data_IF_589732240924
#
_entry.id   IF_589732240924
#
_cell.length_a   1.000
_cell.length_b   1.000
_cell.length_c   1.000
_cell.angle_alpha   90.00
_cell.angle_beta   90.00
_cell.angle_gamma   90.00
#
_symmetry.space_group_name_H-M   'P 1'
#
loop_
_entity.id
_entity.type
_entity.pdbx_description
1 polymer ?
#
# COMPACT_ATOMS: atom_id res chain seq x y z
N UNK A 1 -14.97 13.22 -5.32
CA UNK A 1 -15.93 11.87 -5.08
C UNK A 1 -17.37 11.55 -6.11
N UNK A 2 -17.79 12.49 -5.93
CA UNK A 2 -19.21 11.92 -6.05
C UNK A 2 -19.13 12.26 -8.25
N UNK A 3 -18.36 12.86 -8.49
CA UNK A 3 -17.97 12.28 -9.98
C UNK A 3 -17.31 11.04 -10.35
N UNK A 4 -16.39 10.73 -9.48
CA UNK A 4 -15.92 9.40 -9.81
C UNK A 4 -16.69 8.35 -9.43
N UNK A 5 -18.15 8.42 -8.78
CA UNK A 5 -18.86 7.16 -8.15
C UNK A 5 -19.88 7.17 -9.23
N UNK A 6 -20.21 8.02 -10.28
CA UNK A 6 -20.77 8.08 -11.38
C UNK A 6 -20.92 7.03 -12.14
N UNK A 7 -19.89 6.86 -12.67
CA UNK A 7 -19.22 5.56 -13.74
C UNK A 7 -19.51 4.23 -12.98
N UNK A 8 -19.11 3.81 -11.41
CA UNK A 8 -19.38 2.64 -11.10
C UNK A 8 -20.90 2.50 -10.85
N UNK A 9 -21.33 3.48 -10.81
CA UNK A 9 -23.00 3.84 -10.35
C UNK A 9 -23.83 3.56 -11.58
N UNK A 10 -23.55 4.48 -12.81
CA UNK A 10 -23.89 3.92 -13.94
C UNK A 10 -24.09 2.05 -14.23
N UNK A 11 -21.99 1.80 -14.31
CA UNK A 11 -22.13 -0.14 -14.50
C UNK A 11 -23.19 -0.85 -13.52
N UNK A 12 -23.29 -0.56 -12.26
CA UNK A 12 -23.87 -1.61 -11.38
C UNK A 12 -25.78 -1.40 -11.18
N UNK A 13 -25.73 -0.06 -12.04
CA UNK A 13 -27.55 0.31 -12.00
C UNK A 13 -28.72 -1.09 -11.80
N UNK A 14 -28.57 -1.41 -12.73
CA UNK A 14 -29.57 -2.50 -12.88
C UNK A 14 -29.12 -3.71 -11.39
N UNK A 15 -28.08 -3.32 -11.39
CA UNK A 15 -27.94 -4.67 -9.58
C UNK A 15 -28.66 -4.16 -8.41
N UNK A 16 -28.73 -2.67 -8.17
CA UNK A 16 -28.90 -2.10 -6.94
C UNK A 16 -30.28 -1.27 -7.34
N UNK A 17 -31.12 -1.91 -8.16
CA UNK A 17 -32.51 -0.41 -8.80
C UNK A 17 -33.12 -1.03 -7.24
N UNK A 18 -33.84 0.12 -6.88
CA UNK A 18 -34.72 0.29 -5.75
C UNK A 18 -33.77 0.31 -4.54
N UNK A 19 -32.69 0.12 -4.38
CA UNK A 19 -31.77 0.58 -3.20
C UNK A 19 -31.62 1.70 -3.43
N UNK A 20 -31.94 2.23 -1.49
CA UNK A 20 -31.38 3.52 -1.08
C UNK A 20 -30.03 3.94 -0.55
N UNK A 21 -29.75 5.13 -1.24
CA UNK A 21 -27.98 5.04 -0.28
C UNK A 21 -28.35 6.15 0.53
N UNK A 22 -28.51 5.59 2.28
CA UNK A 22 -28.83 5.92 3.12
C UNK A 22 -27.16 6.49 4.04
N UNK A 23 -26.09 6.09 3.63
CA UNK A 23 -24.67 6.80 3.75
C UNK A 23 -23.51 6.81 3.33
N UNK A 24 -22.88 7.94 2.75
CA UNK A 24 -21.53 7.86 1.82
C UNK A 24 -20.41 8.99 3.32
N UNK A 25 -19.48 8.18 3.20
CA UNK A 25 -18.38 8.60 4.09
C UNK A 25 -17.20 8.51 3.14
N UNK A 26 -16.37 8.89 3.42
CA UNK A 26 -14.80 9.36 2.89
C UNK A 26 -13.87 10.22 3.85
N UNK A 27 -12.75 9.31 4.19
CA UNK A 27 -11.74 9.62 4.69
C UNK A 27 -10.47 9.89 4.04
N UNK A 28 -9.56 10.78 4.24
CA UNK A 28 -7.96 10.37 3.54
C UNK A 28 -7.99 9.45 4.24
N UNK A 29 -6.80 8.35 3.10
CA UNK A 29 -6.04 6.94 3.89
C UNK A 29 -4.67 7.71 4.52
N UNK A 30 -4.14 8.09 5.44
CA UNK A 30 -2.70 7.85 5.37
C UNK A 30 -2.17 7.15 5.46
N UNK A 31 -1.16 6.90 4.05
CA UNK A 31 -0.55 6.25 3.29
C UNK A 31 0.54 6.27 3.13
N UNK A 32 1.13 7.29 4.34
CA UNK A 32 2.59 7.67 4.29
C UNK A 32 3.44 7.50 5.69
N UNK A 33 4.16 6.53 6.04
CA UNK A 33 4.82 6.75 7.48
C UNK A 33 5.46 8.04 7.42
N UNK A 34 4.81 8.44 8.84
CA UNK A 34 5.19 9.48 9.61
C UNK A 34 6.95 9.90 9.58
N UNK A 35 7.55 11.14 9.33
CA UNK A 35 9.43 10.69 9.36
C UNK A 35 9.53 10.71 10.65
N UNK A 36 8.95 11.57 11.84
CA UNK A 36 9.08 11.10 13.39
C UNK A 36 8.01 10.12 13.97
N UNK A 37 8.15 8.99 14.33
CA UNK A 37 7.31 8.14 14.92
C UNK A 37 7.48 7.71 16.04
N UNK A 38 8.64 7.80 17.04
CA UNK A 38 8.87 8.03 18.15
C UNK A 38 9.96 9.25 18.71
N UNK A 39 9.36 10.33 19.85
CA UNK A 39 9.62 11.33 20.43
C UNK A 39 9.44 11.24 22.05
N UNK A 40 10.94 11.43 22.85
CA UNK A 40 10.52 11.07 24.49
C UNK A 40 10.35 9.77 24.47
N UNK A 41 9.17 9.80 25.01
CA UNK A 41 8.57 8.07 25.84
C UNK A 41 7.19 8.13 24.43
N UNK A 42 6.70 9.05 23.11
CA UNK A 42 5.66 8.74 22.57
C UNK A 42 6.32 8.02 21.21
N UNK A 43 5.18 6.78 21.31
CA UNK A 43 5.54 6.23 20.17
C UNK A 43 3.86 6.01 19.17
N UNK A 44 4.06 6.14 18.14
CA UNK A 44 3.00 6.57 17.08
C UNK A 44 2.87 4.67 16.78
N UNK A 45 1.67 4.09 16.26
CA UNK A 45 1.61 2.96 16.06
C UNK A 45 0.12 3.10 14.61
N UNK A 46 -0.39 2.23 13.64
CA UNK A 46 -1.41 2.15 12.75
C UNK A 46 -1.30 3.79 12.12
N UNK A 47 -2.64 4.08 11.80
CA UNK A 47 -2.82 5.28 11.18
C UNK A 47 -2.65 6.43 11.52
N UNK A 48 -2.43 6.55 12.71
CA UNK A 48 -1.48 7.49 13.36
C UNK A 48 -0.10 7.80 13.26
N UNK A 49 0.67 6.28 12.58
CA UNK A 49 2.13 6.32 12.38
C UNK A 49 2.13 6.56 10.64
N UNK A 50 0.48 6.59 10.11
CA UNK A 50 1.05 6.16 9.05
C UNK A 50 1.09 4.53 8.07
N UNK A 51 0.94 3.64 8.97
CA UNK A 51 0.97 2.20 8.53
C UNK A 51 -0.42 1.92 7.81
N UNK A 52 -0.34 2.54 6.89
CA UNK A 52 -1.83 2.11 5.87
C UNK A 52 -0.63 1.76 4.53
N UNK A 53 -1.03 0.34 3.90
CA UNK A 53 -0.36 0.17 2.62
C UNK A 53 -1.17 0.86 2.25
N UNK A 54 -0.40 1.19 0.69
CA UNK A 54 -0.76 1.56 -0.74
C UNK A 54 -1.41 0.83 -1.33
N UNK A 55 -2.18 0.76 -1.99
CA UNK A 55 -2.76 -0.07 -3.57
C UNK A 55 -4.17 -0.83 -2.66
N UNK A 56 -3.29 -1.41 -1.37
CA UNK A 56 -4.82 -2.54 -0.81
C UNK A 56 -5.37 -1.78 -0.26
N UNK A 57 -4.79 -0.59 0.80
CA UNK A 57 -5.79 -0.11 1.76
C UNK A 57 -5.91 -0.55 3.21
N UNK A 58 -4.48 -1.86 3.34
CA UNK A 58 -4.77 -2.26 4.44
C UNK A 58 -4.39 -1.37 5.99
N UNK A 59 -5.07 -0.72 6.60
CA UNK A 59 -4.61 -0.19 7.44
C UNK A 59 -5.09 -0.78 8.80
N UNK A 60 -6.33 -2.26 8.95
CA UNK A 60 -6.22 -2.83 9.96
C UNK A 60 -5.38 -3.79 10.72
N UNK A 61 -4.77 -4.47 9.63
CA UNK A 61 -3.87 -5.30 9.83
C UNK A 61 -2.39 -4.68 10.30
N UNK A 62 -2.20 -3.73 9.49
CA UNK A 62 -0.85 -2.77 10.41
C UNK A 62 -1.23 -2.34 11.26
N UNK A 63 -2.32 -2.30 11.89
CA UNK A 63 -2.58 -0.87 13.00
C UNK A 63 -2.59 -1.92 14.03
N UNK A 64 -3.19 -2.97 14.08
CA UNK A 64 -3.00 -4.40 15.58
C UNK A 64 -1.78 -4.28 15.38
N UNK A 65 -1.01 -4.96 14.34
CA UNK A 65 0.32 -5.26 14.58
C UNK A 65 1.63 -4.76 14.79
N UNK A 66 1.55 -3.55 14.45
CA UNK A 66 1.94 -2.15 15.20
C UNK A 66 2.12 -2.00 16.52
N UNK A 67 0.90 -1.90 16.54
CA UNK A 67 0.03 -1.63 18.16
C UNK A 67 0.90 -2.86 19.01
N UNK A 68 0.70 -4.63 18.48
CA UNK A 68 1.60 -5.67 19.55
C UNK A 68 2.54 -5.22 19.95
N UNK A 69 3.75 -4.97 18.21
CA UNK A 69 5.10 -4.45 18.20
C UNK A 69 5.73 -3.91 19.33
N UNK A 70 5.10 -2.52 19.16
CA UNK A 70 5.24 -1.54 20.41
C UNK A 70 4.99 -1.97 22.15
N UNK A 71 3.98 -2.50 22.08
CA UNK A 71 3.66 -3.46 23.44
C UNK A 71 4.79 -4.26 23.68
N UNK A 72 5.15 -5.23 23.11
CA UNK A 72 6.08 -6.04 23.22
C UNK A 72 7.64 -4.69 23.41
N UNK A 73 7.95 -4.37 22.88
CA UNK A 73 8.66 -3.51 22.70
C UNK A 73 8.90 -2.68 23.86
N UNK A 74 7.80 -2.20 24.38
CA UNK A 74 7.74 -1.59 25.80
C UNK A 74 8.14 -2.48 27.22
N UNK A 75 7.16 -3.52 27.21
CA UNK A 75 7.75 -4.68 27.87
C UNK A 75 9.15 -5.10 28.13
N UNK A 76 10.04 -5.33 26.61
CA UNK A 76 11.16 -5.91 26.87
C UNK A 76 12.34 -4.89 27.11
N UNK A 77 11.69 -3.42 26.82
CA UNK A 77 12.56 -2.35 27.11
C UNK A 77 12.33 -1.92 28.50
N UNK A 78 11.39 -2.01 29.51
CA UNK A 78 10.96 -1.74 30.60
C UNK A 78 11.43 -3.08 31.72
N UNK A 79 12.37 -4.21 31.15
CA UNK A 79 12.41 -5.32 31.48
C UNK A 79 11.34 -5.97 32.76
N UNK A 80 10.33 -5.78 32.06
CA UNK A 80 8.85 -6.24 32.41
C UNK A 80 8.60 -5.47 33.74
N UNK A 81 8.90 -4.42 33.47
CA UNK A 81 8.61 -2.81 34.15
C UNK A 81 9.76 -2.48 35.74
N UNK A 82 10.77 -3.02 35.82
CA UNK A 82 12.08 -2.95 36.58
C UNK A 82 12.26 -1.20 36.49
N UNK A 83 12.17 -1.02 34.93
CA UNK A 83 13.13 0.17 34.73
C UNK A 83 11.86 0.98 33.75
N UNK A 84 12.26 2.53 34.03
CA UNK A 84 11.12 3.19 32.84
C UNK A 84 11.98 3.52 31.58
N UNK A 85 11.31 3.63 30.57
CA UNK A 85 11.90 3.60 29.51
C UNK A 85 12.28 4.55 28.89
N UNK A 86 12.65 5.03 28.11
CA UNK A 86 13.17 6.12 27.52
C UNK A 86 13.23 6.51 25.76
N UNK A 87 13.13 7.30 25.11
CA UNK A 87 12.94 7.17 23.20
C UNK A 87 14.51 6.61 22.49
N UNK A 88 15.59 6.31 23.39
CA UNK A 88 16.10 5.06 22.77
C UNK A 88 15.71 3.69 23.07
N UNK A 89 15.29 3.38 23.87
CA UNK A 89 14.32 1.95 23.34
C UNK A 89 13.12 2.01 23.10
N UNK A 90 12.65 2.68 22.96
CA UNK A 90 11.32 2.76 22.12
C UNK A 90 11.71 2.56 20.42
N UNK A 91 13.56 3.30 19.76
CA UNK A 91 14.07 3.68 18.68
C UNK A 91 14.26 1.85 18.56
N UNK A 92 15.04 1.33 19.42
CA UNK A 92 15.73 0.16 19.30
C UNK A 92 14.87 -0.68 18.85
N UNK A 93 14.33 -0.87 20.39
CA UNK A 93 12.98 -2.12 20.52
C UNK A 93 11.56 -2.48 19.77
N UNK A 94 11.23 -1.00 18.90
CA UNK A 94 10.18 -0.86 18.45
C UNK A 94 10.00 -0.31 17.02
N UNK A 95 10.85 0.70 17.03
CA UNK A 95 11.02 1.05 15.54
C UNK A 95 11.64 1.02 14.80
N UNK A 96 13.10 0.36 15.08
CA UNK A 96 13.98 -0.55 13.91
C UNK A 96 13.45 -1.76 13.94
N UNK A 97 12.87 -2.87 14.67
CA UNK A 97 12.48 -4.19 14.32
C UNK A 97 11.45 -3.57 13.41
N UNK A 98 10.30 -2.70 13.28
CA UNK A 98 9.50 -2.27 12.37
C UNK A 98 9.83 -2.46 10.87
N UNK A 99 10.72 -0.95 10.92
CA UNK A 99 11.84 -0.47 9.85
C UNK A 99 12.28 -1.82 9.26
N UNK A 100 12.88 -2.78 9.39
CA UNK A 100 13.40 -3.42 9.37
C UNK A 100 12.33 -4.95 8.57
N UNK A 101 10.83 -5.25 8.86
CA UNK A 101 10.31 -5.94 8.76
C UNK A 101 9.85 -5.37 7.87
N UNK A 102 9.06 -3.86 7.46
CA UNK A 102 7.65 -3.60 6.76
C UNK A 102 8.56 -2.45 5.94
N UNK A 103 9.90 -1.40 6.34
CA UNK A 103 10.02 -0.21 5.14
C UNK A 103 10.13 -0.67 3.98
N UNK A 104 10.74 -2.32 3.49
CA UNK A 104 10.71 -2.30 2.27
C UNK A 104 9.17 -2.55 1.53
N UNK A 105 8.30 -3.01 2.27
CA UNK A 105 6.83 -2.91 2.01
C UNK A 105 6.46 -1.54 1.37
N UNK A 106 6.44 -0.98 2.10
CA UNK A 106 5.88 0.39 2.38
C UNK A 106 6.72 1.12 1.31
N UNK A 107 8.16 0.71 0.92
CA UNK A 107 8.61 1.66 0.11
C UNK A 107 8.40 1.56 -1.68
N UNK A 108 8.46 -0.09 -1.34
CA UNK A 108 7.97 -0.48 -2.72
C UNK A 108 6.78 -0.29 -3.09
N UNK A 109 5.63 -0.23 -2.63
CA UNK A 109 4.34 -0.18 -2.89
C UNK A 109 4.37 1.23 -3.25
N UNK A 110 4.85 2.69 -3.08
CA UNK A 110 4.81 3.89 -2.88
C UNK A 110 5.28 4.19 -4.06
N UNK A 111 6.86 3.29 -4.78
CA UNK A 111 6.91 3.05 -6.05
C UNK A 111 6.23 2.94 -7.14
N UNK A 112 5.23 1.80 -6.77
CA UNK A 112 4.62 1.42 -7.28
C UNK A 112 3.59 2.20 -7.80
N UNK A 113 2.90 2.96 -6.18
CA UNK A 113 1.50 3.63 -6.92
C UNK A 113 2.71 4.96 -7.61
N UNK A 114 3.37 5.23 -7.34
CA UNK A 114 3.63 6.90 -8.28
C UNK A 114 4.36 6.15 -9.72
N UNK A 115 4.21 5.39 -10.16
CA UNK A 115 4.84 4.34 -11.44
C UNK A 115 3.37 4.77 -12.06
N UNK A 116 2.54 3.78 -11.40
CA UNK A 116 1.52 3.07 -12.65
C UNK A 116 -0.07 4.46 -12.20
N UNK A 117 -0.14 5.04 -10.88
CA UNK A 117 -1.29 6.26 -10.76
C UNK A 117 -1.43 6.95 -11.03
N UNK A 118 0.09 7.92 -11.62
CA UNK A 118 0.23 9.26 -12.11
C UNK A 118 -0.25 9.50 -14.01
N UNK A 119 -0.83 8.40 -14.33
CA UNK A 119 -1.59 8.53 -15.06
C UNK A 119 -2.30 7.37 -15.52
N UNK A 120 -3.38 7.34 -16.44
CA UNK A 120 -4.37 6.69 -17.47
C UNK A 120 -3.23 5.75 -17.94
N UNK A 121 -2.41 5.41 -19.17
CA UNK A 121 -1.50 5.01 -19.61
C UNK A 121 -0.88 4.00 -18.91
N UNK A 122 -0.43 4.58 -17.18
CA UNK A 122 0.37 3.74 -16.51
C UNK A 122 -0.39 3.01 -15.51
N UNK A 123 -2.08 3.21 -15.42
CA UNK A 123 -3.44 2.32 -14.81
C UNK A 123 -3.44 1.10 -15.56
N UNK A 124 -3.15 1.18 -17.36
CA UNK A 124 -3.78 0.56 -17.51
C UNK A 124 -2.34 -0.24 -18.55
N UNK A 125 -1.51 -0.37 -18.13
CA UNK A 125 0.01 -0.75 -17.56
C UNK A 125 -0.27 -2.01 -16.82
N UNK A 126 -0.70 -1.37 -15.81
CA UNK A 126 -0.58 -1.95 -14.02
C UNK A 126 -1.94 -2.86 -14.43
N UNK A 127 -2.79 -2.82 -15.18
CA UNK A 127 -3.90 -3.97 -15.26
C UNK A 127 -3.25 -4.88 -16.17
N UNK A 128 -2.59 -4.58 -17.20
CA UNK A 128 -1.78 -5.73 -17.99
C UNK A 128 -0.80 -6.35 -17.41
N UNK A 129 0.13 -5.89 -16.39
CA UNK A 129 1.24 -6.55 -15.43
C UNK A 129 0.02 -7.52 -14.32
N UNK A 130 -0.99 -7.05 -13.99
CA UNK A 130 -1.68 -7.82 -13.44
C UNK A 130 -2.17 -8.95 -13.59
N UNK A 131 -2.55 -8.98 -14.80
CA UNK A 131 -2.94 -10.73 -16.34
C UNK A 131 -1.95 -11.63 -15.93
N UNK A 132 -0.51 -11.29 -15.40
CA UNK A 132 0.57 -12.11 -15.37
C UNK A 132 0.46 -12.94 -14.31
N UNK A 133 0.36 -14.66 -14.46
CA UNK A 133 0.02 -15.63 -13.55
C UNK A 133 1.15 -15.09 -12.32
N UNK A 134 2.68 -15.00 -12.78
CA UNK A 134 3.45 -15.13 -11.67
C UNK A 134 3.34 -13.69 -10.82
N UNK A 135 3.17 -12.55 -11.38
CA UNK A 135 2.36 -11.42 -10.74
C UNK A 135 1.23 -12.10 -9.94
N UNK A 136 0.23 -12.10 -9.86
CA UNK A 136 -0.83 -12.81 -9.57
C UNK A 136 -0.56 -13.09 -8.33
N UNK A 137 0.42 -14.62 -8.45
CA UNK A 137 1.02 -15.46 -7.60
C UNK A 137 1.78 -14.67 -6.34
N UNK A 138 2.41 -13.99 -7.07
CA UNK A 138 3.16 -12.67 -5.77
C UNK A 138 2.26 -11.95 -5.28
N UNK A 139 1.28 -11.63 -5.49
CA UNK A 139 0.35 -10.32 -5.09
C UNK A 139 -0.44 -11.02 -3.97
N UNK A 140 -1.32 -11.92 -4.19
CA UNK A 140 -1.90 -13.13 -3.09
C UNK A 140 -0.85 -13.53 -2.04
N UNK A 141 0.28 -13.68 -2.39
CA UNK A 141 1.30 -14.45 -1.55
C UNK A 141 1.63 -13.08 -0.50
N UNK A 142 1.72 -11.88 -0.72
CA UNK A 142 2.32 -11.18 -0.13
C UNK A 142 0.95 -10.34 0.67
N UNK A 143 -0.05 -10.07 -0.15
CA UNK A 143 -1.44 -9.61 0.63
C UNK A 143 -1.52 -10.60 1.91
N UNK A 144 -1.54 -12.63 1.41
CA UNK A 144 -2.31 -13.49 2.47
C UNK A 144 -0.83 -13.71 3.76
N UNK A 145 0.22 -13.31 3.47
CA UNK A 145 1.39 -13.53 4.38
C UNK A 145 1.69 -12.30 4.72
N UNK A 146 1.69 -10.93 4.20
CA UNK A 146 1.65 -9.73 4.58
C UNK A 146 3.21 -9.41 5.19
N UNK A 147 3.81 -10.15 3.90
CA UNK A 147 5.25 -9.84 3.73
C UNK A 147 5.72 -9.88 1.96
N UNK A 148 6.63 -9.23 1.95
CA UNK A 148 7.23 -8.97 0.33
C UNK A 148 7.12 -10.49 0.01
N UNK A 149 6.81 -11.21 -1.19
CA UNK A 149 6.79 -12.39 -1.31
C UNK A 149 8.43 -12.77 -1.56
N UNK A 150 9.02 -13.64 -1.81
CA UNK A 150 9.95 -13.59 -2.24
C UNK A 150 10.56 -14.05 -3.79
N UNK A 151 10.27 -13.59 -4.56
CA UNK A 151 10.40 -13.21 -6.05
C UNK A 151 11.47 -13.92 -6.79
N UNK A 152 11.40 -15.17 -7.74
CA UNK A 152 12.43 -15.37 -8.30
C UNK A 152 12.92 -13.80 -9.56
N UNK A 153 15.01 -14.09 -9.04
CA UNK A 153 15.18 -12.74 -9.60
C UNK A 153 14.92 -12.91 -11.26
N UNK A 154 14.74 -14.15 -12.20
CA UNK A 154 14.84 -14.12 -13.31
C UNK A 154 12.98 -13.74 -14.00
N UNK A 155 11.82 -13.80 -12.89
CA UNK A 155 10.69 -13.66 -13.22
C UNK A 155 10.33 -12.32 -12.58
N UNK A 156 11.09 -11.72 -11.64
CA UNK A 156 11.33 -10.20 -11.22
C UNK A 156 11.88 -9.82 -12.57
N UNK A 157 12.94 -10.29 -13.42
CA UNK A 157 13.28 -9.26 -14.37
C UNK A 157 12.46 -9.26 -15.71
N UNK A 158 12.04 -10.44 -15.84
CA UNK A 158 11.21 -10.45 -16.57
C UNK A 158 9.80 -9.70 -16.67
N UNK A 159 9.20 -9.61 -15.15
CA UNK A 159 8.35 -8.60 -14.96
C UNK A 159 8.55 -6.78 -15.03
N UNK A 160 9.70 -6.72 -14.65
CA UNK A 160 10.01 -5.42 -15.30
C UNK A 160 10.30 -4.83 -16.44
N UNK A 161 10.59 -5.66 -17.36
CA UNK A 161 10.75 -5.70 -18.72
C UNK A 161 9.43 -6.22 -19.27
N UNK A 162 8.48 -6.69 -18.91
CA UNK A 162 7.12 -6.44 -19.37
C UNK A 162 6.11 -4.91 -19.31
N UNK A 163 6.60 -4.72 -18.11
CA UNK A 163 6.05 -3.69 -17.21
C UNK A 163 7.17 -2.23 -18.39
N UNK A 164 7.93 -2.16 -19.08
CA UNK A 164 8.60 -1.33 -19.21
C UNK A 164 7.53 -1.60 -21.02
N UNK A 165 7.86 -2.81 -21.21
CA UNK A 165 7.06 -2.71 -22.58
C UNK A 165 5.71 -2.28 -22.45
N UNK A 166 4.94 -2.82 -21.28
CA UNK A 166 3.44 -2.35 -21.28
C UNK A 166 3.25 -0.91 -21.04
N UNK A 167 4.23 -0.04 -20.57
CA UNK A 167 3.90 1.37 -20.70
C UNK A 167 4.56 1.87 -21.93
N UNK A 168 5.58 1.47 -22.54
CA UNK A 168 6.25 1.97 -23.80
C UNK A 168 4.66 1.88 -25.01
N UNK A 169 3.99 0.38 -24.81
CA UNK A 169 3.00 0.39 -25.74
C UNK A 169 1.85 1.34 -25.37
N UNK A 170 1.38 1.42 -24.47
CA UNK A 170 0.43 2.28 -23.83
C UNK A 170 0.72 3.48 -24.06
N UNK A 171 1.64 4.35 -24.08
CA UNK A 171 2.18 5.64 -24.07
C UNK A 171 2.22 5.87 -25.47
N UNK A 172 2.21 5.11 -26.31
CA UNK A 172 1.82 5.26 -28.10
C UNK A 172 1.12 4.92 -28.49
N UNK A 173 -0.20 4.08 -27.49
CA UNK A 173 -1.48 3.71 -27.93
C UNK A 173 -2.16 5.35 -27.56
N UNK A 174 -1.48 5.81 -26.54
CA UNK A 174 -2.42 6.99 -26.27
C UNK A 174 -1.78 7.97 -26.82
N UNK A 175 -0.88 8.14 -27.28
CA UNK A 175 -0.06 9.18 -28.91
C UNK A 175 -1.13 8.73 -29.91
N UNK A 176 -1.33 7.71 -30.25
CA UNK A 176 -2.23 7.40 -31.82
C UNK A 176 -3.61 7.72 -31.40
N UNK A 177 -4.12 7.45 -30.15
CA UNK A 177 -5.88 8.24 -30.12
C UNK A 177 -5.88 9.22 -29.40
N UNK A 178 -5.17 10.06 -29.33
CA UNK A 178 -5.05 11.88 -29.51
C UNK A 178 -4.94 12.31 -30.72
N UNK A 179 -4.25 11.45 -31.51
CA UNK A 179 -4.15 12.16 -33.19
C UNK A 179 -5.27 11.70 -33.90
N UNK A 180 -6.34 10.40 -33.39
CA UNK A 180 -7.70 10.34 -33.85
C UNK A 180 -8.51 10.99 -33.44
N UNK A 181 -8.65 12.63 -32.20
CA UNK A 181 -9.71 13.02 -31.77
C UNK A 181 -9.10 13.98 -32.90
N UNK A 182 -8.77 14.66 -33.88
CA UNK A 182 -9.00 15.57 -34.68
C UNK A 182 -9.78 15.21 -36.05
#
# INVERSE_FOLDING_TARGET
IKKYQMGVRARVEPKIRGGQVFKVEAHPIPEHPRPVRVRGRVALVGDAAGYVTKCSGEGIYFAAKSGRACGWAVVAASEGGTRMINESDLKREYLRKWDREYFGTFKFLDVLQKVFYGSNAGREALVEVCGDEYVQRMTFESYLYKRLAKGNPWEDAKMVMNTIGSLVRCNLVGKVMDFTKV
#
